data_IF_631094105211
#
_entry.id   IF_631094105211
#
_cell.length_a   1.000
_cell.length_b   1.000
_cell.length_c   1.000
_cell.angle_alpha   90.00
_cell.angle_beta   90.00
_cell.angle_gamma   90.00
#
_symmetry.space_group_name_H-M   'P 1'
#
loop_
_entity.id
_entity.type
_entity.pdbx_description
1 polymer ?
#
# COMPACT_ATOMS: atom_id res chain seq x y z
N UNK A 1 -3.98 -0.94 -15.87
CA UNK A 1 -2.86 -1.54 -15.26
C UNK A 1 -2.61 -0.81 -13.82
N UNK A 2 -3.18 -1.72 -13.01
CA UNK A 2 -3.24 -0.41 -11.60
C UNK A 2 -2.57 -0.77 -10.79
N UNK A 3 -1.83 -1.83 -10.37
CA UNK A 3 -0.51 -1.63 -9.12
C UNK A 3 0.51 -2.93 -10.14
N UNK A 4 1.56 -3.07 -10.22
CA UNK A 4 2.74 -4.10 -10.42
C UNK A 4 2.91 -5.04 -9.58
N UNK A 5 3.19 -6.77 -9.89
CA UNK A 5 3.37 -7.62 -9.15
C UNK A 5 4.53 -6.91 -7.68
N UNK A 6 5.74 -6.28 -8.07
CA UNK A 6 6.53 -5.50 -7.36
C UNK A 6 5.93 -4.77 -6.15
N UNK A 7 5.24 -3.54 -6.56
CA UNK A 7 4.59 -2.70 -5.33
C UNK A 7 3.74 -3.56 -4.80
N UNK A 8 2.78 -4.81 -5.06
CA UNK A 8 1.94 -5.51 -4.59
C UNK A 8 2.94 -6.26 -3.27
N UNK A 9 3.78 -7.02 -3.71
CA UNK A 9 4.79 -7.53 -2.88
C UNK A 9 5.59 -6.33 -1.71
N UNK A 10 6.16 -5.13 -2.49
CA UNK A 10 6.02 -3.98 -1.02
C UNK A 10 5.31 -3.63 -0.50
N UNK A 11 4.15 -3.44 -0.83
CA UNK A 11 2.93 -3.41 0.16
C UNK A 11 2.90 -4.57 1.41
N UNK A 12 2.67 -5.71 1.01
CA UNK A 12 3.16 -6.94 2.09
C UNK A 12 4.41 -7.09 3.01
N UNK A 13 5.29 -6.68 2.02
CA UNK A 13 6.69 -6.59 2.74
C UNK A 13 7.00 -5.52 3.69
N UNK A 14 6.47 -4.81 3.48
CA UNK A 14 6.28 -2.97 4.54
C UNK A 14 5.08 -3.19 5.35
N UNK A 15 4.25 -3.66 5.11
CA UNK A 15 3.07 -3.57 5.76
C UNK A 15 2.62 -2.16 6.27
N UNK A 16 2.38 -1.63 5.70
CA UNK A 16 2.15 0.33 5.70
C UNK A 16 1.17 0.39 6.65
N UNK A 17 1.40 1.39 7.26
CA UNK A 17 0.26 1.46 8.69
C UNK A 17 -0.40 2.85 8.14
N UNK A 18 0.44 3.68 7.69
CA UNK A 18 0.16 5.23 7.15
C UNK A 18 0.10 5.67 5.90
N UNK A 19 -0.14 6.53 4.86
CA UNK A 19 -0.56 6.77 3.86
C UNK A 19 1.11 7.57 3.45
N UNK A 20 1.99 8.13 4.33
CA UNK A 20 3.23 8.38 4.17
C UNK A 20 4.29 7.15 4.10
N UNK A 21 3.39 6.17 4.51
CA UNK A 21 4.42 4.21 4.41
C UNK A 21 3.86 4.26 2.62
N UNK A 22 3.47 4.16 1.94
CA UNK A 22 2.77 4.08 1.20
C UNK A 22 3.32 4.91 0.07
N UNK A 23 3.75 6.36 0.37
CA UNK A 23 4.44 6.80 -0.61
C UNK A 23 6.13 6.40 -0.95
N UNK A 24 6.39 5.88 0.24
CA UNK A 24 8.15 5.31 0.11
C UNK A 24 7.79 3.87 -0.81
N UNK A 25 6.75 3.70 -1.10
CA UNK A 25 6.82 2.20 -1.78
C UNK A 25 6.40 2.90 -3.62
N UNK A 26 7.79 2.49 -4.23
CA UNK A 26 8.62 2.45 -5.55
C UNK A 26 7.53 2.10 -6.16
N UNK A 27 6.52 3.28 -7.20
CA UNK A 27 5.71 2.70 -8.03
C UNK A 27 4.17 3.02 -7.67
N UNK A 28 4.37 3.36 -6.32
CA UNK A 28 3.05 4.49 -5.75
C UNK A 28 2.93 5.08 -5.61
N UNK A 29 2.23 5.88 -6.82
CA UNK A 29 2.32 8.01 -6.56
C UNK A 29 1.19 8.43 -5.90
N UNK A 30 1.29 9.67 -5.66
CA UNK A 30 0.48 10.21 -4.86
C UNK A 30 -0.96 10.02 -5.50
N UNK A 31 -1.39 9.99 -6.64
CA UNK A 31 -2.71 9.68 -7.04
C UNK A 31 -3.27 8.47 -7.00
N UNK A 32 -2.64 7.43 -6.98
CA UNK A 32 -2.92 6.22 -5.74
C UNK A 32 -2.97 6.09 -5.41
N UNK A 33 -2.31 6.99 -4.04
CA UNK A 33 -2.22 6.54 -2.78
C UNK A 33 -3.85 7.43 -2.32
N UNK A 34 -4.06 8.37 -2.96
CA UNK A 34 -5.62 9.28 -2.70
C UNK A 34 -6.73 8.52 -3.32
N UNK A 35 -6.76 7.53 -3.94
CA UNK A 35 -7.54 6.88 -4.57
C UNK A 35 -7.62 5.78 -3.93
N UNK A 36 -6.46 4.89 -3.36
CA UNK A 36 -6.61 3.38 -3.33
C UNK A 36 -6.02 3.28 -1.91
N UNK A 37 -5.06 4.61 -1.55
CA UNK A 37 -3.88 4.22 -0.08
C UNK A 37 -5.15 3.77 1.34
N UNK A 38 -6.88 4.02 1.88
CA UNK A 38 -7.07 3.61 2.81
C UNK A 38 -7.48 2.72 2.37
N UNK A 39 -7.98 2.36 1.48
CA UNK A 39 -8.68 0.96 1.15
C UNK A 39 -7.71 -0.13 1.29
N UNK A 40 -5.79 0.21 0.69
CA UNK A 40 -4.58 -0.75 1.47
C UNK A 40 -3.90 -0.63 2.44
N UNK A 41 -4.30 0.73 3.32
CA UNK A 41 -4.20 0.33 4.46
C UNK A 41 -5.13 -0.25 5.21
N UNK A 42 -6.16 -0.05 5.05
CA UNK A 42 -7.50 -0.89 5.68
C UNK A 42 -7.33 -2.78 5.95
N UNK A 43 -6.96 -3.42 4.25
CA UNK A 43 -6.61 -4.16 4.10
C UNK A 43 -5.38 -5.00 5.03
N UNK A 44 -4.54 -4.23 4.74
CA UNK A 44 -3.16 -4.65 5.13
C UNK A 44 -3.49 -4.77 7.02
N UNK A 45 -3.97 -3.56 7.90
CA UNK A 45 -4.66 -3.73 8.79
C UNK A 45 -5.41 -4.81 9.25
N UNK A 46 -6.31 -5.48 7.83
CA UNK A 46 -7.60 -6.67 8.97
C UNK A 46 -6.74 -7.45 8.93
N UNK A 47 -5.39 -7.56 7.74
CA UNK A 47 -4.57 -8.87 7.81
C UNK A 47 -3.13 -8.96 8.69
N UNK A 48 -2.68 -8.09 9.25
CA UNK A 48 -1.98 -8.26 10.16
C UNK A 48 -2.18 -8.19 11.54
N UNK A 49 -3.23 -8.51 12.01
CA UNK A 49 -3.67 -9.30 13.19
C UNK A 49 -3.39 -10.68 13.21
N UNK A 50 -2.27 -10.85 13.62
CA UNK A 50 -1.58 -12.36 13.88
C UNK A 50 -1.12 -12.08 15.54
#
# INVERSE_FOLDING_TARGET
MVFTNDVLNQIVEKCPKNQDELIIIKGLGKVKIDKYGNDILEMVRRYNKV
#
